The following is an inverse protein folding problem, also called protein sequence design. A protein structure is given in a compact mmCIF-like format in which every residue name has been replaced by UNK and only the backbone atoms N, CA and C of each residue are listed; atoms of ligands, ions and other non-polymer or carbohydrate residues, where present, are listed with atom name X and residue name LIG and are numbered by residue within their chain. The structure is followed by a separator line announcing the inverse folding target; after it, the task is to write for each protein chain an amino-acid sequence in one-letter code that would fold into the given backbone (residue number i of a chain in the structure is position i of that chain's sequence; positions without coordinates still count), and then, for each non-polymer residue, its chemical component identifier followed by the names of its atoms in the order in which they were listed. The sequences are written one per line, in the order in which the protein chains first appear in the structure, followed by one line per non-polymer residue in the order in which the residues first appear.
data_IF_964192662065
#
_entry.id   IF_964192662065
#
_cell.length_a   1.000
_cell.length_b   1.000
_cell.length_c   1.000
_cell.angle_alpha   90.00
_cell.angle_beta   90.00
_cell.angle_gamma   90.00
#
_symmetry.space_group_name_H-M   'P 1'
#
loop_
_entity.id
_entity.type
_entity.pdbx_description
1 polymer ?
#
# COMPACT_ATOMS: atom_id res chain seq x y z
N UNK A 1 13.92 12.84 39.27
CA UNK A 1 14.67 11.69 38.62
C UNK A 1 13.88 10.47 37.76
N UNK A 2 12.26 9.90 38.06
CA UNK A 2 11.52 9.20 37.43
C UNK A 2 10.84 9.80 36.14
N UNK A 3 10.21 11.54 35.93
CA UNK A 3 10.33 12.12 34.78
C UNK A 3 11.04 12.28 34.02
N UNK A 4 12.70 12.88 34.17
CA UNK A 4 13.32 12.56 32.85
C UNK A 4 13.45 11.21 32.34
N UNK A 5 13.83 9.96 32.96
CA UNK A 5 13.52 9.24 32.37
C UNK A 5 12.33 8.34 31.31
N UNK A 6 11.49 8.89 31.85
CA UNK A 6 9.81 8.22 30.91
C UNK A 6 10.01 9.59 30.00
N UNK A 7 10.16 10.76 30.61
CA UNK A 7 9.92 11.88 28.86
C UNK A 7 11.24 11.59 27.98
N UNK A 8 12.77 11.95 28.17
CA UNK A 8 13.85 11.72 27.88
C UNK A 8 14.34 10.71 27.44
N UNK A 9 14.54 9.44 27.74
CA UNK A 9 15.48 8.16 27.75
C UNK A 9 13.91 7.34 26.99
N UNK A 10 12.59 7.10 27.65
CA UNK A 10 12.12 6.01 26.64
C UNK A 10 11.75 6.33 25.41
N UNK A 11 11.07 7.57 24.96
CA UNK A 11 11.02 8.05 23.66
C UNK A 11 11.96 7.32 22.43
N UNK A 12 13.45 7.86 22.34
CA UNK A 12 14.05 7.36 21.68
C UNK A 12 14.91 6.34 21.63
N UNK A 13 14.46 5.24 22.66
CA UNK A 13 14.87 4.02 23.09
C UNK A 13 13.61 3.37 22.24
N UNK A 14 12.53 3.67 22.67
CA UNK A 14 11.13 2.47 21.44
C UNK A 14 11.65 3.10 20.00
N UNK A 15 12.04 4.24 19.92
CA UNK A 15 11.95 4.16 18.05
C UNK A 15 13.57 3.22 17.73
N UNK A 16 14.58 3.22 18.52
CA UNK A 16 15.88 2.27 18.01
C UNK A 16 15.41 0.54 18.52
N UNK A 17 14.74 0.59 19.47
CA UNK A 17 14.45 -0.91 19.67
C UNK A 17 13.36 -1.45 18.60
N UNK A 18 12.56 -0.48 17.75
CA UNK A 18 11.35 -0.90 16.97
C UNK A 18 12.34 -1.43 15.09
N UNK A 19 13.50 0.12 15.44
CA UNK A 19 14.24 -0.36 14.06
C UNK A 19 14.59 -1.38 13.99
N UNK A 20 15.85 -2.10 15.09
CA UNK A 20 16.49 -2.89 15.47
C UNK A 20 15.28 -4.17 15.62
N UNK A 21 14.51 -4.51 16.16
CA UNK A 21 13.24 -5.63 15.90
C UNK A 21 13.01 -5.69 14.24
N UNK A 22 12.58 -4.72 13.26
CA UNK A 22 12.36 -4.58 12.19
C UNK A 22 13.37 -5.44 11.44
N UNK A 23 14.34 -4.82 11.77
CA UNK A 23 16.02 -5.41 11.44
C UNK A 23 16.31 -6.74 11.51
N UNK A 24 15.80 -7.03 12.95
CA UNK A 24 16.51 -8.45 13.40
C UNK A 24 16.37 -9.99 12.41
N UNK A 25 15.66 -10.04 11.85
CA UNK A 25 16.17 -11.24 10.34
C UNK A 25 16.78 -10.87 9.44
N UNK A 26 18.22 -11.35 9.95
CA UNK A 26 19.34 -11.25 9.25
C UNK A 26 19.20 -11.88 7.54
N UNK A 27 18.71 -12.87 7.57
CA UNK A 27 18.29 -13.59 6.23
C UNK A 27 16.98 -12.63 5.49
N UNK A 28 16.06 -11.88 6.05
CA UNK A 28 15.04 -11.82 5.33
C UNK A 28 15.46 -10.34 4.65
N UNK A 29 15.56 -9.58 2.84
CA UNK A 29 15.88 -9.13 2.10
C UNK A 29 14.85 -8.11 2.89
N UNK A 30 15.69 -6.47 2.71
CA UNK A 30 14.43 -5.43 3.12
C UNK A 30 13.40 -5.16 2.18
N UNK A 31 12.25 -5.38 2.73
CA UNK A 31 11.22 -5.17 2.33
C UNK A 31 11.15 -4.06 1.37
N UNK A 32 10.81 -3.85 0.19
CA UNK A 32 10.66 -2.79 -0.58
C UNK A 32 9.33 -2.05 0.09
N UNK A 33 9.71 -0.51 -0.55
CA UNK A 33 8.97 0.54 0.32
C UNK A 33 7.92 0.31 -0.93
N UNK A 34 6.38 1.19 -0.56
CA UNK A 34 5.74 0.74 -2.12
C UNK A 34 6.14 1.87 -3.25
N UNK A 35 6.82 2.54 -2.99
CA UNK A 35 7.34 3.37 -3.59
C UNK A 35 8.65 2.93 -4.56
N UNK A 36 9.25 1.86 -4.27
CA UNK A 36 10.38 1.07 -4.66
C UNK A 36 9.63 0.06 -5.42
N UNK A 37 8.91 -0.88 -4.83
CA UNK A 37 7.90 -1.55 -5.71
C UNK A 37 7.46 -1.20 -7.08
N UNK A 38 6.36 -0.03 -6.84
CA UNK A 38 6.05 0.46 -7.69
C UNK A 38 7.25 1.09 -9.12
N UNK A 39 8.02 1.54 -8.65
CA UNK A 39 9.54 1.50 -9.77
C UNK A 39 10.04 0.43 -10.30
N UNK A 40 10.28 -0.68 -9.89
CA UNK A 40 10.49 -2.07 -9.75
C UNK A 40 9.69 -2.38 -11.08
N UNK A 41 8.24 -2.42 -10.77
CA UNK A 41 6.99 -2.74 -11.92
C UNK A 41 7.50 -1.82 -12.97
N UNK A 42 7.94 -0.54 -12.64
CA UNK A 42 7.33 0.20 -14.33
C UNK A 42 8.79 0.19 -15.12
N UNK A 43 9.81 -0.46 -14.12
CA UNK A 43 10.97 -0.39 -14.88
C UNK A 43 11.31 -2.05 -15.68
N UNK A 44 10.66 -2.82 -15.19
CA UNK A 44 10.53 -4.74 -15.62
C UNK A 44 9.84 -4.09 -16.58
N UNK A 45 8.95 -3.56 -16.98
CA UNK A 45 7.70 -3.36 -17.88
C UNK A 45 8.49 -2.45 -18.99
N UNK A 46 9.30 -1.52 -18.94
CA UNK A 46 9.90 -0.91 -20.18
C UNK A 46 11.08 -1.65 -20.33
N UNK A 47 11.99 -2.29 -19.53
CA UNK A 47 13.10 -3.21 -20.39
C UNK A 47 12.65 -4.17 -20.99
N UNK A 48 11.02 -4.40 -21.44
CA UNK A 48 10.91 -5.80 -21.64
C UNK A 48 10.02 -4.53 -23.38
N UNK A 49 9.78 -3.43 -23.67
CA UNK A 49 9.71 -2.83 -24.75
C UNK A 49 10.20 -2.20 -25.81
N UNK A 50 10.19 -2.71 -27.10
CA UNK A 50 10.99 -2.73 -27.63
C UNK A 50 11.36 -0.83 -28.28
N UNK A 51 12.62 -0.68 -28.43
CA UNK A 51 13.01 0.42 -29.09
C UNK A 51 12.54 0.72 -30.23
N UNK A 52 11.89 2.03 -30.94
CA UNK A 52 12.11 2.10 -32.06
C UNK A 52 12.67 3.51 -32.20
N UNK A 53 13.47 3.66 -33.59
CA UNK A 53 14.78 4.95 -33.73
C UNK A 53 15.89 4.63 -32.76
N UNK A 54 16.58 5.97 -32.77
CA UNK A 54 17.88 6.25 -32.70
C UNK A 54 17.76 7.26 -31.62
N UNK A 55 18.14 7.04 -30.24
CA UNK A 55 18.00 8.35 -29.17
C UNK A 55 19.09 8.39 -28.05
N UNK A 56 19.32 9.69 -28.32
CA UNK A 56 20.56 9.89 -27.09
C UNK A 56 20.45 9.57 -25.46
N UNK A 57 20.97 8.82 -25.07
CA UNK A 57 20.92 8.29 -23.64
C UNK A 57 22.13 8.66 -22.97
N UNK A 58 22.21 9.34 -21.77
CA UNK A 58 23.13 9.69 -20.68
C UNK A 58 22.77 9.28 -19.49
N UNK A 59 23.53 7.96 -18.78
CA UNK A 59 23.40 7.22 -17.53
C UNK A 59 23.50 8.07 -16.79
N UNK A 60 24.66 8.49 -17.15
CA UNK A 60 25.48 9.65 -15.67
C UNK A 60 24.46 10.42 -15.72
N UNK A 61 24.03 11.28 -16.11
CA UNK A 61 23.08 12.69 -16.30
C UNK A 61 21.70 12.14 -15.71
N UNK A 62 20.92 10.70 -16.16
CA UNK A 62 20.05 9.99 -15.92
C UNK A 62 18.93 11.06 -16.88
N UNK A 63 19.81 11.14 -18.35
CA UNK A 63 19.09 12.46 -19.35
C UNK A 63 18.58 11.15 -20.76
N UNK A 64 17.18 11.27 -21.29
CA UNK A 64 17.28 11.11 -22.65
C UNK A 64 16.60 11.53 -23.65
N UNK A 65 16.75 12.34 -24.64
CA UNK A 65 16.02 13.22 -25.71
C UNK A 65 14.88 12.64 -26.24
N UNK A 66 14.56 11.87 -25.88
CA UNK A 66 13.35 11.04 -26.21
C UNK A 66 11.70 11.80 -25.77
N UNK A 67 12.03 12.77 -24.61
CA UNK A 67 11.17 13.34 -23.98
C UNK A 67 10.33 12.99 -23.08
N UNK A 68 9.85 11.03 -23.42
CA UNK A 68 9.11 10.54 -22.82
C UNK A 68 9.61 10.90 -21.37
N UNK A 69 10.24 10.77 -21.08
CA UNK A 69 11.30 10.78 -19.45
C UNK A 69 9.99 11.46 -18.80
N UNK A 70 9.86 13.11 -19.25
CA UNK A 70 9.06 14.01 -18.28
C UNK A 70 7.62 13.68 -18.22
N UNK A 71 6.93 12.64 -18.58
CA UNK A 71 5.39 11.89 -18.74
C UNK A 71 5.07 10.85 -17.43
N UNK A 72 6.36 10.27 -17.68
CA UNK A 72 6.65 8.94 -16.77
C UNK A 72 6.42 9.70 -15.11
N UNK A 73 5.60 8.84 -14.02
CA UNK A 73 5.92 9.28 -12.42
C UNK A 73 7.18 9.25 -11.87
N UNK A 74 8.02 8.54 -12.70
CA UNK A 74 9.12 7.97 -11.88
C UNK A 74 10.14 8.30 -13.05
N UNK A 75 9.81 9.34 -13.99
CA UNK A 75 10.68 10.10 -14.62
C UNK A 75 11.85 9.21 -15.13
N UNK A 76 11.41 7.84 -15.99
CA UNK A 76 12.00 6.34 -16.51
C UNK A 76 11.16 6.96 -17.79
N UNK A 77 12.23 6.21 -19.08
CA UNK A 77 11.67 5.85 -20.24
C UNK A 77 12.31 4.29 -20.86
N UNK A 78 11.75 4.14 -21.44
CA UNK A 78 12.09 2.85 -22.04
C UNK A 78 13.88 2.95 -22.54
N UNK A 79 14.32 3.84 -23.35
CA UNK A 79 15.45 4.25 -23.69
C UNK A 79 16.56 4.70 -22.56
N UNK A 80 16.64 4.92 -21.15
CA UNK A 80 17.35 5.21 -20.40
C UNK A 80 17.20 3.27 -19.43
N UNK A 81 16.31 3.18 -19.44
CA UNK A 81 16.03 1.70 -18.79
C UNK A 81 16.49 0.72 -19.86
N UNK A 82 16.91 0.58 -20.74
CA UNK A 82 17.78 -0.17 -21.62
C UNK A 82 18.88 -0.25 -21.38
N UNK A 83 19.54 1.13 -21.63
CA UNK A 83 20.65 1.39 -21.63
C UNK A 83 21.47 1.33 -20.16
N UNK A 84 20.51 1.22 -19.43
CA UNK A 84 20.92 1.13 -18.12
C UNK A 84 21.40 -0.39 -17.84
N UNK A 85 20.68 -1.43 -18.44
CA UNK A 85 20.95 -2.73 -18.61
C UNK A 85 20.53 -3.41 -17.21
N UNK A 86 20.55 -4.31 -16.34
CA UNK A 86 19.46 -5.52 -15.91
C UNK A 86 20.79 -4.95 -14.29
N UNK A 87 19.62 -4.37 -13.81
CA UNK A 87 19.56 -3.99 -12.28
C UNK A 87 19.63 -4.74 -11.44
N UNK A 88 20.81 -5.07 -10.13
CA UNK A 88 21.10 -6.39 -9.24
C UNK A 88 19.98 -5.87 -8.17
N UNK A 89 19.79 -7.24 -7.79
CA UNK A 89 18.36 -6.89 -6.52
C UNK A 89 18.00 -6.13 -5.20
N UNK A 90 19.61 -6.11 -5.04
CA UNK A 90 20.08 -5.27 -3.44
C UNK A 90 19.81 -3.80 -3.66
N UNK A 91 19.64 -3.48 -5.16
CA UNK A 91 19.77 -1.67 -5.63
C UNK A 91 18.41 -1.46 -5.26
N UNK A 92 17.30 -2.41 -5.37
CA UNK A 92 15.86 -2.19 -5.69
C UNK A 92 15.34 -1.60 -3.99
N UNK A 93 16.00 -1.78 -2.92
CA UNK A 93 16.08 -1.73 -1.56
C UNK A 93 16.81 -0.37 -0.94
N UNK A 94 17.60 0.27 -1.70
CA UNK A 94 18.45 1.67 -1.90
C UNK A 94 17.68 2.43 -2.43
N UNK A 95 17.20 2.34 -3.88
CA UNK A 95 16.69 3.26 -4.22
C UNK A 95 15.79 4.43 -3.89
N UNK A 96 16.46 5.50 -4.33
CA UNK A 96 15.99 6.41 -3.87
C UNK A 96 16.27 7.61 -4.69
N UNK A 97 14.72 8.14 -4.78
CA UNK A 97 14.70 9.34 -6.38
C UNK A 97 15.24 10.52 -5.64
N UNK A 98 15.63 11.30 -6.29
CA UNK A 98 16.39 12.74 -6.34
C UNK A 98 15.50 13.61 -6.86
N UNK A 99 15.40 15.03 -6.74
CA UNK A 99 15.10 16.05 -7.00
C UNK A 99 15.65 16.69 -8.01
N UNK A 100 17.16 16.28 -8.20
CA UNK A 100 17.81 17.29 -8.92
C UNK A 100 18.61 16.26 -10.11
N UNK A 101 18.61 16.18 -11.03
CA UNK A 101 19.65 15.24 -11.98
C UNK A 101 21.17 14.76 -11.36
N UNK A 102 21.43 13.41 -11.78
CA UNK A 102 20.74 12.39 -12.04
C UNK A 102 19.47 12.10 -10.81
N UNK A 103 18.34 11.50 -11.49
CA UNK A 103 17.24 11.59 -10.52
C UNK A 103 16.97 10.20 -9.41
N UNK A 104 18.06 9.56 -10.67
CA UNK A 104 18.39 8.16 -9.18
C UNK A 104 20.07 7.56 -9.66
N UNK A 105 20.65 7.20 -8.70
CA UNK A 105 21.79 6.58 -8.89
C UNK A 105 22.04 5.11 -8.96
N UNK A 106 22.27 4.55 -10.04
CA UNK A 106 22.19 3.38 -10.74
C UNK A 106 23.41 3.20 -10.80
N UNK A 107 23.65 1.59 -10.66
CA UNK A 107 24.91 1.14 -10.57
C UNK A 107 25.00 0.69 -11.99
N UNK A 108 26.41 1.91 -12.17
CA UNK A 108 26.89 1.00 -13.91
C UNK A 108 28.13 0.33 -13.68
N UNK A 109 27.69 -0.91 -14.05
CA UNK A 109 28.98 -2.42 -14.48
C UNK A 109 29.47 -2.20 -12.70
N UNK A 110 28.45 -2.28 -11.58
CA UNK A 110 28.68 -2.40 -10.15
C UNK A 110 28.81 -1.28 -9.79
N UNK A 111 29.17 -0.08 -10.07
CA UNK A 111 29.71 0.78 -9.45
C UNK A 111 28.42 1.84 -9.26
N UNK A 112 27.76 2.03 -7.93
CA UNK A 112 27.17 3.43 -8.18
C UNK A 112 27.54 4.73 -7.53
N UNK A 113 27.52 5.77 -8.52
CA UNK A 113 28.04 7.19 -8.29
C UNK A 113 27.10 7.61 -6.67
N UNK A 114 28.13 8.70 -6.72
CA UNK A 114 27.52 9.46 -5.40
C UNK A 114 26.75 10.76 -5.55
N UNK A 115 25.44 10.34 -4.15
CA UNK A 115 24.44 10.89 -4.85
C UNK A 115 24.23 12.22 -5.02
N UNK A 116 23.70 12.94 -6.26
CA UNK A 116 23.75 14.79 -6.29
C UNK A 116 24.06 15.81 -4.64
N UNK A 117 22.58 14.80 -3.88
CA UNK A 117 22.49 15.67 -2.81
C UNK A 117 22.85 14.86 -2.01
N UNK A 118 23.68 15.31 -0.43
CA UNK A 118 23.78 14.68 0.44
C UNK A 118 22.13 14.67 1.09
N UNK A 119 22.04 13.78 1.17
CA UNK A 119 20.19 13.40 1.85
C UNK A 119 19.96 13.98 3.33
N UNK A 120 20.57 14.41 3.79
CA UNK A 120 20.60 15.19 4.85
C UNK A 120 20.17 17.10 4.83
N UNK A 121 20.53 17.33 3.99
CA UNK A 121 20.56 18.63 3.87
C UNK A 121 19.38 18.98 3.22
N UNK A 122 18.19 19.67 3.27
CA UNK A 122 17.16 19.71 2.55
C UNK A 122 17.39 21.19 1.58
N UNK A 123 18.04 21.60 0.90
CA UNK A 123 18.47 22.61 0.06
C UNK A 123 17.24 23.51 -0.04
N UNK A 124 16.06 22.64 -0.33
CA UNK A 124 15.01 23.67 -0.59
C UNK A 124 14.00 24.41 0.73
N UNK A 125 14.65 23.57 1.75
CA UNK A 125 14.73 24.43 3.41
C UNK A 125 15.24 25.75 3.42
N UNK A 126 16.31 25.88 3.07
CA UNK A 126 16.90 26.77 2.53
C UNK A 126 16.63 28.29 1.72
N UNK A 127 15.96 27.21 0.74
CA UNK A 127 15.10 28.62 -0.54
C UNK A 127 13.58 28.87 -0.20
N UNK A 128 12.98 28.51 0.91
CA UNK A 128 11.73 29.01 1.96
C UNK A 128 12.02 30.33 1.96
N UNK A 129 11.22 31.04 1.45
CA UNK A 129 11.43 32.08 1.97
C UNK A 129 11.01 31.44 3.84
N UNK A 130 12.31 31.99 4.84
CA UNK A 130 12.16 32.01 5.94
C UNK A 130 11.52 33.68 6.08
N UNK A 131 9.83 32.90 6.72
CA UNK A 131 9.69 33.93 7.20
C UNK A 131 10.05 33.61 8.73
N UNK A 132 10.63 34.87 8.89
CA UNK A 132 11.46 35.44 9.96
C UNK A 132 9.90 36.35 10.43
N UNK A 133 9.25 35.39 11.15
CA UNK A 133 7.88 35.92 11.71
C UNK A 133 9.00 36.76 12.43
N UNK A 134 9.17 38.32 12.70
CA UNK A 134 9.20 39.31 13.25
C UNK A 134 7.96 39.44 13.98
N UNK A 135 8.27 39.16 15.51
CA UNK A 135 6.68 38.94 16.76
C UNK A 135 6.80 40.56 16.71
N UNK A 136 6.16 40.97 15.51
CA UNK A 136 5.21 42.48 15.44
C UNK A 136 4.55 42.24 16.86
N UNK A 137 5.40 43.05 18.13
CA UNK A 137 4.13 43.39 19.08
C UNK A 137 3.10 44.05 18.54
N UNK A 138 2.19 43.10 19.01
CA UNK A 138 0.77 43.27 18.77
C UNK A 138 0.40 44.59 19.73
N UNK A 139 0.26 46.09 19.05
CA UNK A 139 -0.42 47.32 19.63
C UNK A 139 -1.51 47.55 18.65
N UNK A 140 -2.27 46.96 19.37
CA UNK A 140 -3.83 47.19 18.86
C UNK A 140 -4.40 48.48 18.53
N UNK A 141 -4.42 49.23 17.46
CA UNK A 141 -5.93 50.46 17.50
C UNK A 141 -6.76 49.91 16.46
N UNK A 142 -8.43 49.96 17.23
CA UNK A 142 -9.31 49.41 16.01
C UNK A 142 -9.43 51.20 15.28
N UNK A 143 -9.27 50.78 14.37
CA UNK A 143 -10.09 51.55 13.21
C UNK A 143 -11.01 51.26 12.24
N UNK A 144 -12.31 51.12 12.16
CA UNK A 144 -13.30 51.31 11.91
C UNK A 144 -13.17 51.83 9.94
N UNK A 145 -13.32 51.27 9.24
CA UNK A 145 -13.29 51.57 7.91
C UNK A 145 -14.44 50.87 6.77
N UNK A 146 -15.19 51.54 6.05
CA UNK A 146 -16.49 51.01 5.57
C UNK A 146 -16.26 50.18 4.01
N UNK A 147 -17.11 48.88 4.37
CA UNK A 147 -18.16 48.40 2.63
C UNK A 147 -17.54 49.52 1.88
N UNK A 148 -16.84 48.61 0.70
CA UNK A 148 -17.02 49.11 -0.73
C UNK A 148 -16.99 47.86 -1.54
N UNK A 149 -17.68 47.81 -1.41
CA UNK A 149 -18.31 46.46 -2.93
C UNK A 149 -17.56 47.03 -4.38
N UNK A 150 -16.39 46.79 -5.17
CA UNK A 150 -16.01 47.00 -6.07
C UNK A 150 -15.53 45.52 -6.82
N UNK A 151 -16.62 45.09 -7.57
CA UNK A 151 -16.20 44.16 -8.15
C UNK A 151 -16.09 44.36 -9.42
N UNK A 152 -14.78 44.24 -9.67
CA UNK A 152 -14.44 44.48 -11.39
C UNK A 152 -14.32 43.23 -11.79
N UNK A 153 -14.99 43.45 -12.52
CA UNK A 153 -15.32 42.22 -13.68
C UNK A 153 -13.45 42.35 -15.10
N UNK A 154 -12.87 41.20 -14.24
CA UNK A 154 -11.84 40.87 -15.44
C UNK A 154 -12.67 40.02 -16.61
N UNK A 155 -12.42 40.84 -17.75
CA UNK A 155 -12.87 40.58 -18.69
C UNK A 155 -11.18 39.23 -19.34
N UNK A 156 -11.87 38.25 -19.24
CA UNK A 156 -11.19 37.02 -19.92
C UNK A 156 -10.86 37.09 -21.75
N UNK A 157 -10.21 38.24 -21.83
CA UNK A 157 -10.71 38.22 -23.53
C UNK A 157 -9.79 36.98 -24.15
N UNK A 158 -10.15 35.57 -24.77
CA UNK A 158 -9.87 34.28 -25.39
C UNK A 158 -8.92 34.79 -26.31
N UNK A 159 -7.79 33.93 -25.90
CA UNK A 159 -6.52 34.27 -27.14
C UNK A 159 -6.70 32.51 -27.89
N UNK A 160 -6.36 33.57 -29.38
CA UNK A 160 -6.99 32.22 -30.38
C UNK A 160 -5.88 31.40 -30.64
N UNK A 161 -5.00 31.32 -29.78
CA UNK A 161 -4.04 29.99 -29.61
C UNK A 161 -5.10 28.60 -29.72
N UNK A 162 -5.57 28.26 -30.51
CA UNK A 162 -6.40 27.05 -29.98
C UNK A 162 -5.30 25.55 -29.81
N UNK A 163 -5.26 25.21 -29.12
CA UNK A 163 -4.46 23.52 -28.68
C UNK A 163 -4.52 23.02 -30.14
N UNK A 164 -3.74 22.09 -30.67
CA UNK A 164 -3.99 21.08 -31.80
C UNK A 164 -4.81 20.25 -31.30
N UNK A 165 -5.58 19.76 -32.43
CA UNK A 165 -6.31 19.03 -32.03
C UNK A 165 -6.28 17.47 -31.87
N UNK A 166 -6.02 17.33 -30.45
CA UNK A 166 -5.93 15.72 -29.93
C UNK A 166 -6.24 15.33 -30.38
N UNK A 167 -6.09 14.27 -31.50
CA UNK A 167 -6.80 12.54 -32.45
C UNK A 167 -7.29 11.58 -31.54
N UNK A 168 -7.22 11.03 -32.04
CA UNK A 168 -8.65 9.88 -31.80
C UNK A 168 -8.14 8.67 -31.04
N UNK A 169 -7.12 9.48 -30.00
CA UNK A 169 -6.50 8.18 -29.66
C UNK A 169 -7.11 9.50 -28.04
N UNK A 170 -8.41 9.85 -27.93
CA UNK A 170 -8.91 9.77 -26.41
C UNK A 170 -9.17 9.00 -25.45
N UNK A 171 -8.54 7.66 -25.42
CA UNK A 171 -8.50 7.19 -24.17
C UNK A 171 -7.64 7.33 -23.28
N UNK A 172 -7.37 8.85 -22.78
CA UNK A 172 -7.15 9.29 -21.73
C UNK A 172 -7.82 10.58 -21.07
N UNK A 173 -8.85 10.61 -21.08
CA UNK A 173 -10.00 11.87 -20.33
C UNK A 173 -11.10 11.50 -20.10
N UNK A 174 -11.41 11.55 -18.52
CA UNK A 174 -12.34 11.50 -18.04
C UNK A 174 -13.59 10.63 -17.70
N UNK A 175 -13.05 9.69 -17.27
CA UNK A 175 -13.99 9.43 -15.45
C UNK A 175 -13.60 10.00 -14.33
N UNK A 176 -13.97 11.36 -14.73
CA UNK A 176 -14.29 12.58 -13.30
C UNK A 176 -15.30 11.58 -12.90
N UNK A 177 -15.52 11.02 -12.09
CA UNK A 177 -16.38 10.30 -11.01
C UNK A 177 -16.29 8.85 -10.54
N UNK A 178 -15.31 9.23 -9.24
CA UNK A 178 -15.14 7.53 -8.65
C UNK A 178 -14.15 7.67 -7.93
N UNK A 179 -14.35 8.31 -6.74
CA UNK A 179 -13.92 7.92 -5.42
C UNK A 179 -12.36 7.15 -5.44
N UNK A 180 -11.42 7.76 -5.82
CA UNK A 180 -10.09 7.06 -5.31
C UNK A 180 -10.02 7.75 -4.00
N UNK A 181 -10.44 7.20 -3.08
CA UNK A 181 -10.23 7.17 -1.99
C UNK A 181 -8.59 6.78 -1.45
N UNK A 182 -8.24 8.09 -1.37
CA UNK A 182 -6.75 7.75 -0.33
C UNK A 182 -6.96 6.53 0.59
N UNK A 183 -7.41 5.24 0.47
CA UNK A 183 -7.14 4.22 1.43
C UNK A 183 -5.42 4.48 1.93
N UNK A 184 -5.24 5.18 3.03
CA UNK A 184 -3.65 5.09 3.48
C UNK A 184 -3.46 3.51 3.84
N UNK A 185 -2.67 3.13 3.58
CA UNK A 185 -2.37 1.00 3.65
C UNK A 185 -1.67 1.54 5.63
N UNK A 186 -2.11 2.11 6.24
CA UNK A 186 -1.63 2.29 7.76
C UNK A 186 -2.94 1.34 8.24
N UNK A 187 -3.70 0.84 7.42
CA UNK A 187 -4.77 -0.20 7.84
C UNK A 187 -4.15 -1.87 8.34
N UNK A 188 -2.26 -1.96 7.53
CA UNK A 188 -2.01 -3.52 7.81
C UNK A 188 -1.62 -3.23 9.38
N UNK A 189 -1.91 -2.81 10.53
CA UNK A 189 -2.04 -3.16 12.36
C UNK A 189 -3.21 -3.23 12.40
N UNK A 190 -4.59 -2.83 12.13
CA UNK A 190 -5.49 -2.95 12.68
C UNK A 190 -5.37 -4.32 13.95
N UNK A 191 -5.31 -3.77 15.31
CA UNK A 191 -5.09 -4.61 16.12
C UNK A 191 -6.36 -6.00 15.88
N UNK A 192 -5.90 -6.88 16.15
CA UNK A 192 -6.56 -8.48 15.74
C UNK A 192 -7.52 -8.30 16.56
N UNK A 193 -7.17 -7.94 18.11
CA UNK A 193 -8.75 -7.70 18.89
C UNK A 193 -9.66 -6.61 17.87
N UNK A 194 -9.31 -5.69 17.74
CA UNK A 194 -10.28 -4.76 17.06
C UNK A 194 -11.25 -5.47 15.53
N UNK A 195 -10.32 -5.94 14.86
CA UNK A 195 -11.12 -7.27 13.44
C UNK A 195 -11.48 -8.09 14.34
N UNK A 196 -11.10 -8.14 15.49
CA UNK A 196 -12.34 -9.69 16.29
C UNK A 196 -13.61 -8.92 16.52
N UNK A 197 -13.48 -7.59 17.41
CA UNK A 197 -14.53 -7.11 17.73
C UNK A 197 -15.19 -6.66 16.51
N UNK A 198 -14.98 -5.84 15.74
CA UNK A 198 -15.99 -5.86 14.13
C UNK A 198 -16.51 -6.42 13.59
N UNK A 199 -16.08 -8.01 13.46
CA UNK A 199 -16.55 -8.80 13.12
C UNK A 199 -17.78 -9.27 13.76
N UNK A 200 -17.32 -9.64 15.14
CA UNK A 200 -18.42 -9.79 16.01
C UNK A 200 -19.58 -8.40 15.31
N UNK A 201 -19.66 -7.59 15.87
CA UNK A 201 -20.24 -6.63 15.88
C UNK A 201 -21.39 -6.42 14.84
N UNK A 202 -20.62 -6.95 13.20
CA UNK A 202 -21.17 -7.11 11.85
C UNK A 202 -22.11 -8.36 12.22
N UNK A 203 -21.86 -9.76 13.00
CA UNK A 203 -22.75 -10.53 13.27
C UNK A 203 -24.06 -10.33 13.95
N UNK A 204 -24.10 -9.46 15.09
CA UNK A 204 -24.45 -8.77 15.68
C UNK A 204 -26.18 -7.96 14.97
N UNK A 205 -25.33 -7.22 13.78
CA UNK A 205 -26.07 -6.31 13.11
C UNK A 205 -26.43 -7.34 12.30
N UNK A 206 -25.85 -8.37 11.42
CA UNK A 206 -26.38 -9.22 10.45
C UNK A 206 -28.06 -9.89 11.03
N UNK A 207 -27.54 -10.16 12.32
CA UNK A 207 -28.66 -11.01 13.14
C UNK A 207 -29.89 -10.18 13.20
N UNK A 208 -29.77 -9.07 14.40
CA UNK A 208 -30.70 -7.86 13.88
C UNK A 208 -32.03 -7.40 12.95
N UNK A 209 -30.96 -7.98 11.72
CA UNK A 209 -31.37 -7.24 10.44
C UNK A 209 -32.41 -8.60 9.89
N UNK A 210 -32.31 -9.87 10.43
CA UNK A 210 -33.13 -11.64 10.38
C UNK A 210 -34.32 -11.07 10.52
N UNK A 211 -34.71 -10.87 11.47
CA UNK A 211 -36.23 -10.22 12.35
C UNK A 211 -36.86 -9.61 11.32
N UNK A 212 -36.06 -8.29 10.83
CA UNK A 212 -36.79 -7.08 10.38
C UNK A 212 -36.28 -7.07 8.52
N UNK A 213 -36.25 -7.79 7.83
CA UNK A 213 -35.74 -8.17 6.56
C UNK A 213 -35.43 -6.57 5.50
N UNK A 214 -34.37 -6.34 5.22
CA UNK A 214 -34.28 -4.88 4.60
C UNK A 214 -33.58 -6.46 3.12
N UNK A 215 -34.19 -6.77 2.23
CA UNK A 215 -33.91 -7.68 1.34
C UNK A 215 -32.39 -6.70 0.81
N UNK A 216 -32.18 -5.17 0.50
CA UNK A 216 -30.80 -4.96 -0.21
C UNK A 216 -29.81 -4.96 0.75
N UNK A 217 -30.10 -4.44 1.78
CA UNK A 217 -29.00 -5.19 2.96
C UNK A 217 -28.67 -6.53 2.86
N UNK A 218 -29.65 -7.32 2.88
CA UNK A 218 -29.44 -8.88 3.09
C UNK A 218 -29.13 -9.28 2.05
N UNK A 219 -29.46 -8.76 0.98
CA UNK A 219 -28.59 -9.46 -0.02
C UNK A 219 -27.10 -9.01 -0.39
N UNK A 220 -26.98 -7.66 -0.07
CA UNK A 220 -25.27 -7.22 -0.29
C UNK A 220 -24.28 -7.96 1.10
N UNK A 221 -24.89 -7.87 2.06
CA UNK A 221 -24.46 -8.78 3.60
C UNK A 221 -23.94 -10.06 3.08
N UNK A 222 -24.67 -11.33 2.35
CA UNK A 222 -24.58 -12.56 1.89
C UNK A 222 -23.57 -12.01 0.75
N UNK A 223 -23.70 -11.44 0.19
CA UNK A 223 -22.38 -11.59 -1.13
C UNK A 223 -21.04 -11.19 -0.32
N UNK A 224 -21.18 -10.14 0.20
CA UNK A 224 -19.70 -10.20 1.28
C UNK A 224 -19.34 -11.19 2.45
N UNK A 225 -20.35 -11.93 3.27
CA UNK A 225 -19.83 -12.69 3.90
C UNK A 225 -20.06 -13.88 3.32
N UNK A 226 -19.94 -14.41 2.02
CA UNK A 226 -19.80 -15.66 1.18
C UNK A 226 -18.10 -15.55 1.08
N UNK A 227 -17.23 -14.78 0.82
CA UNK A 227 -16.42 -14.80 0.38
C UNK A 227 -15.26 -15.14 2.19
N UNK A 228 -15.67 -14.47 3.28
CA UNK A 228 -15.31 -15.10 5.07
C UNK A 228 -15.66 -16.79 5.10
N UNK A 229 -17.33 -16.74 4.45
CA UNK A 229 -17.21 -18.13 4.85
C UNK A 229 -16.38 -19.05 3.93
N UNK A 230 -16.31 -18.94 2.68
CA UNK A 230 -15.62 -19.79 2.11
C UNK A 230 -13.96 -19.91 2.56
N UNK A 231 -13.60 -18.89 2.60
CA UNK A 231 -12.34 -18.74 4.03
C UNK A 231 -12.10 -19.75 5.07
N UNK A 232 -13.35 -19.90 5.80
CA UNK A 232 -13.41 -20.14 7.55
C UNK A 232 -13.81 -21.76 6.63
N UNK A 233 -14.12 -22.18 5.83
CA UNK A 233 -14.16 -23.70 4.94
C UNK A 233 -12.71 -23.87 5.35
N UNK A 234 -12.31 -23.06 4.75
CA UNK A 234 -11.01 -23.58 3.84
C UNK A 234 -10.48 -24.15 5.15
N UNK A 235 -9.95 -23.09 6.42
CA UNK A 235 -9.50 -23.10 7.41
C UNK A 235 -9.52 -24.24 8.24
N UNK A 236 -11.14 -24.87 8.10
CA UNK A 236 -11.38 -25.96 8.75
C UNK A 236 -11.06 -27.00 8.35
N UNK A 237 -10.90 -27.18 6.85
CA UNK A 237 -10.77 -28.18 6.10
C UNK A 237 -9.13 -28.81 6.26
N UNK A 238 -8.42 -27.67 6.45
CA UNK A 238 -7.11 -27.51 6.58
C UNK A 238 -6.65 -27.55 8.07
N UNK A 239 -7.40 -27.77 9.26
CA UNK A 239 -7.38 -28.05 10.63
C UNK A 239 -7.71 -30.02 10.27
N UNK A 240 -8.54 -29.92 9.95
CA UNK A 240 -9.07 -31.27 9.68
C UNK A 240 -7.98 -32.11 9.06
N UNK A 241 -6.86 -31.57 8.13
CA UNK A 241 -6.58 -31.95 7.43
C UNK A 241 -5.08 -32.27 8.73
N UNK A 242 -5.04 -31.11 9.46
CA UNK A 242 -3.54 -31.40 10.52
C UNK A 242 -3.97 -32.58 11.81
N UNK A 243 -5.02 -32.75 11.69
CA UNK A 243 -5.90 -33.67 13.15
C UNK A 243 -5.79 -34.79 11.98
N UNK A 244 -6.28 -35.32 11.08
CA UNK A 244 -5.72 -36.84 10.56
C UNK A 244 -4.09 -37.25 11.64
N UNK A 245 -4.33 -37.98 11.92
CA UNK A 245 -2.84 -38.83 12.26
C UNK A 245 -2.26 -39.31 11.07
N UNK A 246 -0.58 -38.72 11.59
CA UNK A 246 0.10 -38.82 10.48
C UNK A 246 0.12 -40.71 10.09
N UNK A 247 -0.85 -41.19 9.48
CA UNK A 247 -0.43 -42.49 9.23
C UNK A 247 0.27 -42.97 8.23
N UNK A 248 0.68 -42.20 7.56
CA UNK A 248 1.66 -42.31 6.33
C UNK A 248 3.29 -42.36 6.01
N UNK A 249 3.48 -42.76 7.51
CA UNK A 249 5.24 -42.25 7.72
C UNK A 249 5.40 -44.10 8.86
N UNK A 250 4.61 -45.42 7.83
CA UNK A 250 5.04 -46.45 8.09
C UNK A 250 5.87 -47.08 6.96
N UNK A 251 7.51 -47.03 7.68
CA UNK A 251 8.71 -47.58 6.84
C UNK A 251 8.43 -48.91 7.06
N UNK A 252 8.78 -49.81 5.69
CA UNK A 252 7.86 -51.08 5.32
C UNK A 252 8.70 -52.23 6.33
N UNK A 253 9.11 -51.66 6.90
CA UNK A 253 9.69 -52.78 8.04
C UNK A 253 8.90 -53.03 9.43
N UNK A 254 7.95 -51.81 10.00
CA UNK A 254 7.70 -52.02 11.30
C UNK A 254 6.21 -52.98 11.16
N UNK A 255 6.00 -53.96 12.02
CA UNK A 255 4.47 -54.84 12.55
C UNK A 255 3.48 -54.47 12.71
N UNK A 256 2.69 -54.54 11.95
CA UNK A 256 1.29 -53.51 12.35
C UNK A 256 0.53 -53.47 13.69
N UNK A 257 0.90 -52.57 14.41
CA UNK A 257 0.27 -52.63 15.27
C UNK A 257 -1.70 -53.17 15.37
N UNK A 258 -1.77 -54.32 16.44
CA UNK A 258 -2.81 -54.72 16.72
C UNK A 258 -4.19 -54.02 17.49
N UNK A 259 -3.72 -52.71 17.54
CA UNK A 259 -4.80 -51.94 18.36
C UNK A 259 -5.23 -50.44 17.65
N UNK A 260 -6.05 -50.25 16.48
CA UNK A 260 -6.31 -49.54 15.51
C UNK A 260 -7.59 -49.01 16.47
N UNK A 261 -7.85 -48.56 17.51
CA UNK A 261 -9.12 -48.17 18.03
C UNK A 261 -9.95 -47.52 16.81
N UNK A 262 -10.26 -48.20 16.00
CA UNK A 262 -11.22 -47.98 15.15
C UNK A 262 -12.41 -46.48 15.74
N UNK A 263 -12.48 -45.33 15.09
CA UNK A 263 -13.48 -43.97 15.37
C UNK A 263 -14.92 -44.66 14.75
N UNK A 264 -15.47 -45.05 16.07
CA UNK A 264 -16.60 -45.11 16.40
C UNK A 264 -17.43 -44.02 15.86
N UNK A 265 -17.94 -43.55 14.30
CA UNK A 265 -18.56 -42.43 14.26
C UNK A 265 -19.96 -42.45 14.95
N UNK A 266 -20.22 -41.78 15.87
CA UNK A 266 -21.30 -41.61 16.23
C UNK A 266 -22.14 -41.06 15.76
N UNK A 267 -22.49 -42.21 14.88
CA UNK A 267 -24.73 -42.16 14.96
C UNK A 267 -24.98 -40.80 15.65
N UNK A 268 -25.05 -39.97 15.08
CA UNK A 268 -26.14 -39.23 15.72
C UNK A 268 -27.93 -39.30 15.08
N UNK A 269 -28.39 -40.36 16.30
CA UNK A 269 -29.50 -40.78 16.55
C UNK A 269 -30.46 -39.66 16.24
N UNK A 270 -30.87 -39.44 15.06
CA UNK A 270 -32.48 -38.47 14.82
C UNK A 270 -33.53 -39.36 15.54
N UNK A 271 -33.50 -38.61 17.29
CA UNK A 271 -34.41 -39.18 18.22
C UNK A 271 -35.60 -38.27 17.18
N UNK A 272 -36.62 -39.32 16.95
CA UNK A 272 -37.93 -38.84 16.32
C UNK A 272 -38.96 -38.64 17.19
N UNK A 273 -39.38 -37.37 17.59
CA UNK A 273 -40.20 -36.66 18.49
C UNK A 273 -41.64 -37.50 18.00
N UNK A 274 -42.01 -38.52 18.26
CA UNK A 274 -43.21 -39.17 17.98
C UNK A 274 -44.09 -38.53 19.06
N UNK A 275 -44.61 -36.78 18.68
CA UNK A 275 -45.73 -36.29 19.94
C UNK A 275 -46.91 -37.73 19.97
N UNK A 276 -47.35 -38.52 20.70
CA UNK A 276 -48.45 -39.12 20.51
C UNK A 276 -49.45 -38.45 20.64
N UNK A 277 -50.88 -38.76 20.29
CA UNK A 277 -52.30 -38.59 20.66
C UNK A 277 -52.01 -39.16 22.32
N UNK A 278 -52.99 -38.97 23.44
CA UNK A 278 -53.40 -39.49 24.32
C UNK A 278 -54.90 -38.73 24.77
N UNK A 279 -55.88 -39.17 24.62
CA UNK A 279 -57.51 -38.66 25.06
C UNK A 279 -57.89 -37.39 25.10
#
# INVERSE_FOLDING_TARGET
MVYTIITKSIPPYRLTLSEILATSRVSRPKALTHTQTALKRAWTRLQRVPINGIYVTDISTWTCDCGAQKYHSYLLCKHLVQSAGEIPSSWWSEAVRYHIPPFYTVPIDGVTGNPPESTREYYWVSRMPSEEFESGDAQSEAGQTEDSCGRAESSIASSPSKPPPTGHDGLMRTRAGGGAGFELDDRETADHQETLRLLRLAGDIYESQLLNPDPRFVNTARRKLNSVLKWTKDVEKHQQRRSLPITNTKSAREPLPSNIIGYRHDLFLHHQSQSGLGD
#
